data_IF_604485960557
#
_entry.id   IF_604485960557
#
_cell.length_a   1.000
_cell.length_b   1.000
_cell.length_c   1.000
_cell.angle_alpha   90.00
_cell.angle_beta   90.00
_cell.angle_gamma   90.00
#
_symmetry.space_group_name_H-M   'P 1'
#
loop_
_entity.id
_entity.type
_entity.pdbx_description
1 polymer ?
#
# COMPACT_ATOMS: atom_id res chain seq x y z
N UNK A 1 18.37 13.41 -19.20
CA UNK A 1 17.12 12.90 -19.07
C UNK A 1 15.97 13.27 -19.02
N UNK A 2 14.37 12.79 -19.36
CA UNK A 2 13.33 13.14 -19.83
C UNK A 2 12.58 14.09 -19.06
N UNK A 3 11.74 14.76 -19.48
CA UNK A 3 10.61 15.49 -18.49
C UNK A 3 9.95 14.60 -17.22
N UNK A 4 9.23 13.35 -17.69
CA UNK A 4 8.53 12.60 -17.03
C UNK A 4 9.68 12.21 -15.98
N UNK A 5 11.17 11.55 -16.23
CA UNK A 5 11.79 10.99 -15.18
C UNK A 5 12.52 12.21 -14.43
N UNK A 6 12.39 13.29 -14.61
CA UNK A 6 12.73 14.11 -13.77
C UNK A 6 11.65 14.74 -13.28
N UNK A 7 10.30 14.88 -13.18
CA UNK A 7 9.20 14.87 -12.12
C UNK A 7 9.13 13.82 -11.18
N UNK A 8 9.66 12.36 -11.75
CA UNK A 8 9.46 11.35 -11.00
C UNK A 8 10.53 11.24 -10.14
N UNK A 9 11.86 11.42 -10.28
CA UNK A 9 12.57 11.85 -9.28
C UNK A 9 12.67 12.55 -8.26
N UNK A 10 11.87 14.31 -9.06
CA UNK A 10 11.26 15.17 -7.83
C UNK A 10 10.68 14.69 -6.71
N UNK A 11 9.70 13.78 -7.19
CA UNK A 11 8.70 13.22 -6.54
C UNK A 11 9.16 12.31 -5.33
N UNK A 12 10.34 11.54 -5.63
CA UNK A 12 11.10 10.98 -4.88
C UNK A 12 11.44 11.35 -3.80
N UNK A 13 12.24 12.56 -4.62
CA UNK A 13 13.03 13.76 -2.93
C UNK A 13 11.66 13.87 -2.18
N UNK A 14 10.28 14.63 -2.95
CA UNK A 14 9.64 15.43 -1.88
C UNK A 14 9.04 13.92 -0.62
N UNK A 15 8.87 12.57 -1.52
CA UNK A 15 8.27 11.50 -0.18
C UNK A 15 9.48 11.13 0.27
N UNK A 16 11.14 11.56 0.27
CA UNK A 16 11.94 11.40 1.42
C UNK A 16 11.61 12.55 2.43
N UNK A 17 11.32 13.99 1.77
CA UNK A 17 11.63 14.76 2.70
C UNK A 17 10.05 14.80 3.70
N UNK A 18 9.28 14.12 3.11
CA UNK A 18 8.40 13.89 4.91
C UNK A 18 8.75 13.50 5.59
N UNK A 19 10.19 12.26 5.71
CA UNK A 19 11.05 11.59 6.54
C UNK A 19 11.07 12.99 7.68
N UNK A 20 11.13 12.75 8.75
CA UNK A 20 12.27 13.80 9.91
C UNK A 20 13.33 13.76 9.84
N UNK A 21 13.97 12.75 9.47
CA UNK A 21 15.60 12.51 9.35
C UNK A 21 15.82 12.97 8.14
N UNK A 22 15.09 13.62 6.81
CA UNK A 22 15.88 14.09 5.94
C UNK A 22 16.48 15.20 6.14
N UNK A 23 16.32 16.36 7.43
CA UNK A 23 16.64 17.56 7.62
C UNK A 23 18.20 17.70 8.14
N UNK A 24 18.60 16.60 8.35
CA UNK A 24 19.95 15.84 8.52
C UNK A 24 20.67 15.98 7.25
N UNK A 25 20.65 15.91 6.12
CA UNK A 25 21.04 15.67 5.15
C UNK A 25 20.75 16.91 4.16
N UNK A 26 19.63 17.74 3.96
CA UNK A 26 18.81 18.95 3.68
C UNK A 26 20.21 19.46 2.76
N UNK A 27 21.13 19.91 4.15
CA UNK A 27 22.09 21.33 3.83
C UNK A 27 23.42 20.62 3.97
N UNK A 28 24.35 21.58 3.43
CA UNK A 28 26.17 20.87 3.56
C UNK A 28 26.18 20.60 4.88
N UNK A 29 27.17 19.29 5.07
CA UNK A 29 27.92 19.23 6.21
C UNK A 29 28.48 20.23 6.90
N UNK A 30 28.02 20.67 7.85
CA UNK A 30 28.99 21.99 9.06
C UNK A 30 30.54 21.65 9.07
N UNK A 31 30.89 20.11 9.64
CA UNK A 31 32.50 19.58 9.30
C UNK A 31 33.06 19.71 8.24
N UNK A 32 34.17 20.25 7.96
CA UNK A 32 35.13 20.48 6.63
C UNK A 32 35.48 18.89 5.91
N UNK A 33 35.30 18.88 4.57
CA UNK A 33 35.12 17.77 4.54
C UNK A 33 36.05 16.84 4.70
N UNK A 34 36.04 15.78 5.30
CA UNK A 34 37.28 15.35 6.02
C UNK A 34 37.77 14.38 4.34
N UNK A 35 38.96 14.30 4.83
CA UNK A 35 39.84 13.49 3.11
C UNK A 35 39.22 12.30 3.00
N UNK A 36 38.39 11.88 3.62
CA UNK A 36 38.08 10.40 3.18
C UNK A 36 36.13 11.11 2.57
N UNK A 37 35.68 11.80 2.35
CA UNK A 37 34.61 12.28 1.88
C UNK A 37 34.93 13.31 0.17
N UNK A 38 35.28 12.54 -0.76
CA UNK A 38 35.74 12.96 -1.50
C UNK A 38 35.06 13.64 -2.41
N UNK A 39 33.68 13.53 -2.24
CA UNK A 39 32.22 14.42 -3.05
C UNK A 39 31.30 14.36 -2.00
N UNK A 40 31.18 16.12 -1.12
CA UNK A 40 30.50 16.03 -0.42
C UNK A 40 28.85 16.37 -1.13
N UNK A 41 27.93 16.06 -1.05
CA UNK A 41 26.60 16.54 -1.90
C UNK A 41 25.73 16.18 -0.44
N UNK A 42 24.63 17.03 -0.37
CA UNK A 42 23.76 17.02 0.22
C UNK A 42 22.08 17.02 -0.78
N UNK A 43 21.28 16.84 0.00
CA UNK A 43 19.75 16.24 -0.57
C UNK A 43 19.45 17.92 -1.12
N UNK A 44 19.21 19.44 -0.21
CA UNK A 44 18.82 20.16 -1.74
C UNK A 44 19.51 20.73 -2.80
N UNK A 45 20.91 20.29 -2.67
CA UNK A 45 22.04 20.50 -3.81
C UNK A 45 21.76 19.74 -5.26
N UNK A 46 21.03 18.45 -4.91
CA UNK A 46 20.41 17.36 -5.45
C UNK A 46 19.14 17.55 -6.16
N UNK A 47 18.26 18.47 -5.36
CA UNK A 47 17.52 18.80 -5.62
C UNK A 47 16.92 20.03 -6.46
N UNK A 48 18.34 21.20 -6.36
CA UNK A 48 18.66 22.52 -7.31
C UNK A 48 18.96 22.02 -9.13
N UNK A 49 19.90 20.97 -8.37
CA UNK A 49 20.72 19.98 -9.77
C UNK A 49 19.21 19.62 -10.82
N UNK A 50 18.39 18.74 -10.06
CA UNK A 50 17.33 18.10 -10.79
C UNK A 50 16.14 19.18 -11.39
N UNK A 51 16.35 20.32 -10.73
CA UNK A 51 15.31 21.17 -10.89
C UNK A 51 15.64 21.96 -12.54
N UNK A 52 17.00 22.27 -12.39
CA UNK A 52 18.20 22.93 -13.58
C UNK A 52 18.37 21.91 -14.53
N UNK A 53 17.65 20.59 -14.23
CA UNK A 53 17.98 19.48 -15.38
C UNK A 53 19.43 19.24 -15.28
N UNK A 54 20.11 19.75 -14.68
CA UNK A 54 21.94 18.97 -15.13
C UNK A 54 22.07 17.77 -15.12
N UNK A 55 21.50 16.69 -14.77
CA UNK A 55 21.31 15.58 -15.33
C UNK A 55 20.84 14.61 -16.19
N UNK A 56 22.06 13.71 -16.94
CA UNK A 56 21.63 13.77 -18.66
C UNK A 56 21.25 12.30 -18.22
N UNK A 57 21.03 11.83 -16.98
CA UNK A 57 20.32 10.38 -17.09
C UNK A 57 19.65 10.25 -15.40
N UNK A 58 18.52 9.26 -15.40
CA UNK A 58 18.72 9.23 -13.79
C UNK A 58 19.06 8.22 -12.91
N UNK A 59 19.70 7.78 -13.70
CA UNK A 59 21.27 6.90 -12.44
C UNK A 59 22.27 7.87 -12.37
N UNK A 60 22.68 9.02 -12.79
CA UNK A 60 23.15 10.08 -12.34
C UNK A 60 22.75 10.47 -11.20
N UNK A 61 21.15 10.94 -10.73
CA UNK A 61 20.37 11.10 -10.11
C UNK A 61 20.51 9.94 -9.04
N UNK A 62 20.28 8.97 -9.07
CA UNK A 62 20.48 8.16 -7.89
C UNK A 62 22.15 7.31 -7.44
N UNK A 63 22.64 7.90 -8.42
CA UNK A 63 24.29 7.48 -8.10
C UNK A 63 24.52 8.53 -7.03
N UNK A 64 23.71 10.01 -6.96
CA UNK A 64 24.07 11.36 -6.42
C UNK A 64 23.33 11.03 -4.86
N UNK A 65 22.31 10.60 -5.15
CA UNK A 65 21.61 10.12 -3.73
C UNK A 65 22.09 9.29 -2.62
N UNK A 66 22.40 8.39 -3.75
CA UNK A 66 23.31 7.20 -2.82
C UNK A 66 24.78 7.48 -1.92
N UNK A 67 25.58 8.61 -2.37
CA UNK A 67 26.55 8.77 -2.44
C UNK A 67 26.00 9.66 -1.56
N UNK A 68 25.39 10.50 -1.07
CA UNK A 68 25.00 11.06 0.36
C UNK A 68 24.99 10.63 1.16
N UNK A 69 24.33 9.45 1.27
CA UNK A 69 24.21 8.31 2.71
C UNK A 69 25.30 7.35 2.78
N UNK A 70 26.12 7.23 1.53
CA UNK A 70 27.72 6.41 1.88
C UNK A 70 28.50 7.57 2.33
N UNK A 71 28.44 8.38 2.18
CA UNK A 71 29.64 9.72 2.92
C UNK A 71 29.46 9.70 4.24
N UNK A 72 27.71 9.49 4.65
CA UNK A 72 27.79 9.04 5.93
C UNK A 72 28.55 8.02 6.84
N UNK A 73 28.22 6.77 6.06
CA UNK A 73 28.46 5.56 6.59
C UNK A 73 29.88 5.34 6.60
N UNK A 74 30.73 6.63 5.60
CA UNK A 74 32.09 6.35 5.74
C UNK A 74 33.10 7.45 6.47
N UNK A 75 32.25 8.27 7.18
CA UNK A 75 32.11 9.07 8.14
C UNK A 75 33.00 8.71 9.32
N UNK A 76 34.06 8.58 10.01
CA UNK A 76 34.27 7.92 11.01
C UNK A 76 33.80 9.17 12.46
N UNK A 77 33.41 10.34 12.03
CA UNK A 77 32.81 11.48 12.99
C UNK A 77 31.46 11.62 12.89
N UNK A 78 30.91 10.82 12.06
CA UNK A 78 29.25 10.69 12.02
C UNK A 78 28.66 10.22 13.59
N UNK A 79 27.97 10.82 14.45
CA UNK A 79 27.04 11.00 15.15
C UNK A 79 25.86 8.78 15.22
N UNK A 80 25.66 8.46 15.77
CA UNK A 80 25.29 7.48 15.64
C UNK A 80 23.91 7.30 15.23
N UNK A 81 22.90 8.51 15.53
CA UNK A 81 21.56 8.84 15.11
C UNK A 81 21.50 9.33 13.53
N UNK A 82 22.72 10.11 12.84
CA UNK A 82 22.76 10.56 11.96
C UNK A 82 22.93 9.29 10.97
N UNK A 83 23.70 8.15 11.44
CA UNK A 83 23.84 6.83 10.41
C UNK A 83 22.86 6.07 10.75
N UNK A 84 22.13 6.25 11.77
CA UNK A 84 20.85 5.38 11.60
C UNK A 84 19.55 6.35 10.87
N UNK A 85 19.90 7.55 10.86
CA UNK A 85 18.63 8.23 10.08
C UNK A 85 18.94 8.07 8.55
N UNK A 86 20.56 7.87 8.34
CA UNK A 86 21.06 7.38 6.82
C UNK A 86 20.54 6.32 6.48
N UNK A 87 21.12 5.44 6.88
CA UNK A 87 20.21 3.94 6.86
C UNK A 87 19.00 3.97 6.30
N UNK A 88 17.68 4.18 7.04
CA UNK A 88 16.27 4.65 7.07
C UNK A 88 15.81 5.26 5.78
N UNK A 89 16.79 6.33 5.61
CA UNK A 89 16.57 7.19 4.46
C UNK A 89 17.02 6.35 2.71
N UNK A 90 18.02 5.95 3.45
CA UNK A 90 18.46 4.59 2.11
C UNK A 90 17.46 3.83 1.85
N UNK A 91 17.14 2.46 3.10
CA UNK A 91 16.12 1.79 2.90
C UNK A 91 14.90 2.26 1.98
N UNK A 92 14.37 3.35 2.16
CA UNK A 92 12.98 3.65 1.75
C UNK A 92 13.66 4.49 0.27
N UNK A 93 14.50 4.53 0.12
CA UNK A 93 15.23 5.58 -1.15
C UNK A 93 14.78 4.12 -2.10
N UNK A 94 16.25 3.10 -1.61
CA UNK A 94 15.81 2.28 -2.49
C UNK A 94 14.60 0.96 -3.03
N UNK A 95 13.70 0.78 -1.72
CA UNK A 95 12.66 0.50 -2.07
C UNK A 95 11.70 1.61 -2.88
N UNK A 96 11.73 2.53 -3.23
CA UNK A 96 11.11 3.24 -4.03
C UNK A 96 11.24 3.10 -5.53
N UNK A 97 12.87 3.14 -5.40
CA UNK A 97 13.09 2.75 -6.63
C UNK A 97 12.77 0.89 -7.02
N UNK A 98 13.08 -0.12 -6.51
CA UNK A 98 12.41 -1.38 -6.76
C UNK A 98 10.84 -0.94 -7.14
N UNK A 99 10.38 -0.38 -6.34
CA UNK A 99 8.95 -0.67 -7.05
C UNK A 99 8.83 0.35 -8.20
N UNK A 100 9.74 0.97 -9.02
CA UNK A 100 9.04 1.63 -10.60
C UNK A 100 9.05 2.87 -10.23
N UNK A 101 9.23 3.93 -9.16
CA UNK A 101 8.70 5.11 -9.29
C UNK A 101 9.80 5.84 -10.27
N UNK A 102 10.52 5.75 -10.77
CA UNK A 102 11.22 6.08 -12.00
C UNK A 102 10.59 5.91 -13.17
N UNK A 103 9.57 6.15 -13.78
CA UNK A 103 8.57 6.28 -15.02
C UNK A 103 9.44 6.85 -16.45
N UNK A 104 9.15 5.88 -16.72
CA UNK A 104 9.61 6.65 -18.51
C UNK A 104 8.75 7.18 -19.44
N UNK A 105 7.92 6.81 -19.20
CA UNK A 105 6.38 7.61 -20.34
C UNK A 105 5.39 7.95 -19.25
N UNK A 106 4.57 9.14 -19.90
CA UNK A 106 3.63 9.64 -19.49
C UNK A 106 2.16 7.93 -19.10
N UNK A 107 2.17 7.06 -19.82
CA UNK A 107 1.51 5.98 -19.49
C UNK A 107 2.02 5.02 -18.24
N UNK A 108 3.78 5.26 -17.93
CA UNK A 108 3.87 5.01 -16.70
C UNK A 108 3.60 5.75 -15.01
N UNK A 109 3.19 6.75 -15.37
CA UNK A 109 3.22 7.70 -14.91
C UNK A 109 1.40 7.63 -14.39
N UNK A 110 0.61 7.38 -15.31
CA UNK A 110 -0.98 6.82 -14.97
C UNK A 110 -1.08 6.14 -14.27
N UNK A 111 -0.33 5.02 -15.04
CA UNK A 111 -0.18 3.26 -14.30
C UNK A 111 0.23 3.55 -12.83
N UNK A 112 1.17 4.60 -12.16
CA UNK A 112 1.75 4.71 -10.74
C UNK A 112 0.92 5.28 -10.35
N UNK A 113 0.00 6.20 -10.65
CA UNK A 113 -1.12 7.01 -10.13
C UNK A 113 -2.31 5.62 -9.48
N UNK A 114 -2.52 5.52 -10.42
CA UNK A 114 -3.41 4.22 -10.77
C UNK A 114 -3.11 3.09 -9.37
N UNK A 115 -2.03 2.32 -9.11
CA UNK A 115 -1.83 1.80 -8.39
C UNK A 115 -1.49 1.81 -6.85
N UNK A 116 -1.22 3.82 -6.89
CA UNK A 116 -0.88 4.40 -5.19
C UNK A 116 -2.67 4.25 -5.02
N UNK A 117 -2.71 4.97 -6.15
CA UNK A 117 -4.77 5.23 -5.50
C UNK A 117 -5.50 3.80 -4.93
N UNK A 118 -4.65 3.14 -5.77
CA UNK A 118 -5.56 0.88 -5.31
C UNK A 118 -4.88 0.54 -4.37
N UNK A 119 -3.59 0.80 -3.63
CA UNK A 119 -2.89 0.51 -2.41
C UNK A 119 -3.69 1.25 -1.24
N UNK A 120 -4.00 2.43 -1.15
CA UNK A 120 -4.38 3.47 -0.62
C UNK A 120 -6.17 2.84 0.07
N UNK A 121 -6.65 2.67 -1.65
CA UNK A 121 -8.03 1.77 -1.07
C UNK A 121 -7.83 0.85 -0.31
N UNK A 122 -6.77 -0.02 -0.68
CA UNK A 122 -6.66 -1.60 0.00
C UNK A 122 -6.01 -1.48 1.39
N UNK A 123 -5.36 -0.10 1.59
CA UNK A 123 -5.03 0.14 3.38
C UNK A 123 -6.43 0.74 4.57
N UNK A 124 -7.28 1.85 3.08
CA UNK A 124 -8.78 1.73 3.95
C UNK A 124 -9.45 0.95 3.98
N UNK A 125 -9.87 -0.22 3.38
CA UNK A 125 -10.35 -1.22 3.52
C UNK A 125 -9.81 -1.19 5.36
N UNK A 126 -10.77 -1.40 6.25
CA UNK A 126 -9.97 -1.71 7.42
C UNK A 126 -9.94 -3.34 7.71
N UNK A 127 -9.03 -3.79 7.68
CA UNK A 127 -8.68 -5.09 8.04
C UNK A 127 -9.46 -5.23 9.74
N UNK A 128 -10.00 -6.71 9.31
CA UNK A 128 -10.84 -6.90 10.52
C UNK A 128 -10.01 -7.21 11.85
N UNK A 129 -10.08 -7.21 12.65
CA UNK A 129 -8.83 -6.45 13.95
C UNK A 129 -8.39 -7.93 14.37
N UNK A 130 -7.17 -8.04 14.45
CA UNK A 130 -6.67 -9.86 14.76
C UNK A 130 -7.24 -10.30 15.85
N UNK A 131 -8.23 -11.08 15.94
CA UNK A 131 -8.64 -11.96 17.16
C UNK A 131 -7.51 -12.77 18.29
N UNK A 132 -7.28 -11.46 18.68
CA UNK A 132 -6.47 -12.08 20.01
C UNK A 132 -7.29 -13.00 21.17
N UNK A 133 -6.81 -14.06 21.19
CA UNK A 133 -7.28 -15.00 21.98
C UNK A 133 -7.96 -14.44 23.49
N UNK A 134 -8.82 -13.94 23.84
CA UNK A 134 -9.12 -13.89 25.08
C UNK A 134 -10.07 -14.51 25.76
N UNK A 135 -9.63 -15.50 26.19
CA UNK A 135 -10.11 -16.37 27.46
C UNK A 135 -10.33 -15.69 28.23
N UNK A 136 -11.47 -15.50 28.95
CA UNK A 136 -12.36 -15.13 30.06
C UNK A 136 -13.67 -15.58 30.22
N UNK A 137 -14.49 -16.53 30.83
CA UNK A 137 -15.57 -16.57 31.81
C UNK A 137 -16.81 -15.77 30.80
N UNK A 138 -17.62 -16.71 30.56
CA UNK A 138 -19.08 -16.59 30.53
C UNK A 138 -19.83 -16.41 31.27
N UNK A 139 -21.16 -15.65 31.68
CA UNK A 139 -21.99 -15.60 31.89
C UNK A 139 -23.24 -17.10 31.49
N UNK A 140 -24.00 -17.60 31.98
CA UNK A 140 -25.06 -18.71 31.68
C UNK A 140 -25.96 -18.19 30.60
N UNK A 141 -26.06 -17.41 29.67
CA UNK A 141 -26.50 -16.73 28.42
C UNK A 141 -26.24 -17.55 27.33
N UNK A 142 -25.74 -18.47 27.32
CA UNK A 142 -25.50 -19.38 26.12
C UNK A 142 -27.02 -20.57 25.57
N UNK A 143 -27.76 -20.46 26.48
CA UNK A 143 -29.31 -21.11 25.88
C UNK A 143 -30.00 -21.19 23.94
N UNK A 144 -29.49 -20.07 23.61
CA UNK A 144 -29.68 -19.85 22.21
C UNK A 144 -28.58 -19.69 20.95
N UNK A 145 -27.80 -21.29 21.54
CA UNK A 145 -27.18 -21.86 20.14
C UNK A 145 -28.41 -22.20 18.99
N UNK A 146 -29.05 -21.25 17.84
CA UNK A 146 -29.64 -21.16 17.14
C UNK A 146 -28.22 -21.88 15.97
N UNK A 147 -28.41 -23.21 16.39
CA UNK A 147 -27.11 -23.74 14.92
C UNK A 147 -27.25 -23.13 13.70
N UNK A 148 -26.32 -22.16 13.17
CA UNK A 148 -25.79 -21.63 12.14
C UNK A 148 -26.19 -23.01 10.60
N UNK A 149 -27.37 -22.93 10.48
CA UNK A 149 -27.46 -23.66 9.25
C UNK A 149 -26.94 -23.58 7.86
N UNK A 150 -25.92 -24.35 7.48
CA UNK A 150 -25.03 -23.89 6.43
C UNK A 150 -26.30 -23.17 5.36
N UNK A 151 -26.51 -22.07 4.59
CA UNK A 151 -27.00 -21.45 4.05
C UNK A 151 -27.33 -22.12 2.33
N UNK A 152 -28.50 -22.48 2.13
CA UNK A 152 -28.71 -23.46 1.00
C UNK A 152 -28.43 -22.30 -0.20
N UNK A 153 -28.14 -23.05 -1.52
CA UNK A 153 -27.66 -22.10 -2.70
C UNK A 153 -28.81 -21.47 -2.85
N UNK A 154 -30.33 -21.54 -2.52
CA UNK A 154 -31.39 -20.58 -3.05
C UNK A 154 -31.30 -19.52 -2.32
N UNK A 155 -30.87 -19.51 -0.64
CA UNK A 155 -30.76 -18.66 0.02
C UNK A 155 -29.59 -17.52 -0.32
N UNK A 156 -28.28 -17.92 -0.62
CA UNK A 156 -27.63 -17.09 -1.07
C UNK A 156 -27.83 -16.46 -2.30
N UNK A 157 -28.17 -17.18 -3.08
CA UNK A 157 -29.12 -16.50 -4.70
C UNK A 157 -29.78 -15.50 -4.53
N UNK A 158 -31.08 -15.64 -3.35
CA UNK A 158 -31.67 -14.63 -3.24
C UNK A 158 -30.78 -13.41 -2.59
N UNK A 159 -30.45 -14.12 -1.33
CA UNK A 159 -29.59 -12.52 -0.69
C UNK A 159 -28.45 -11.71 -1.94
N UNK A 160 -28.16 -12.46 -2.95
CA UNK A 160 -27.26 -11.84 -3.62
C UNK A 160 -28.44 -11.04 -4.91
N UNK A 161 -29.43 -11.39 -4.80
CA UNK A 161 -30.62 -10.66 -5.43
C UNK A 161 -30.76 -9.59 -5.19
N UNK A 162 -31.19 -9.44 -3.57
CA UNK A 162 -31.60 -8.72 -2.77
C UNK A 162 -30.62 -7.37 -2.59
N UNK A 163 -28.97 -7.63 -2.72
CA UNK A 163 -27.82 -6.92 -2.69
C UNK A 163 -28.05 -5.62 -3.93
N UNK A 164 -28.85 -6.04 -5.10
CA UNK A 164 -28.78 -5.30 -6.27
C UNK A 164 -28.32 -3.83 -6.60
N UNK A 165 -26.38 -3.88 -5.98
CA UNK A 165 -26.51 -2.47 -6.18
C UNK A 165 -24.78 -3.44 -6.70
N UNK A 166 -24.39 -3.14 -8.00
CA UNK A 166 -23.68 -3.51 -8.44
C UNK A 166 -21.94 -3.78 -7.60
N UNK A 167 -21.73 -2.46 -7.36
CA UNK A 167 -20.74 -2.38 -5.96
C UNK A 167 -20.51 -3.11 -5.15
N UNK A 168 -21.64 -4.03 -4.72
CA UNK A 168 -21.35 -4.47 -3.58
C UNK A 168 -21.78 -6.37 -3.97
N UNK A 169 -22.41 -6.07 -5.05
CA UNK A 169 -22.41 -7.46 -5.95
C UNK A 169 -20.45 -7.95 -6.60
N UNK A 170 -20.00 -6.79 -6.58
CA UNK A 170 -18.20 -6.87 -7.15
C UNK A 170 -17.94 -7.44 -5.58
N UNK A 171 -17.99 -6.18 -4.59
CA UNK A 171 -17.06 -6.69 -3.55
C UNK A 171 -17.46 -8.01 -3.07
N UNK A 172 -18.54 -8.71 -3.23
CA UNK A 172 -19.01 -9.88 -2.88
C UNK A 172 -17.74 -11.30 -2.86
N UNK A 173 -17.91 -11.05 -4.10
CA UNK A 173 -17.38 -11.49 -5.52
C UNK A 173 -15.74 -11.38 -5.09
N UNK A 174 -15.47 -10.71 -5.24
CA UNK A 174 -13.73 -10.37 -4.29
C UNK A 174 -13.61 -11.59 -2.96
N UNK A 175 -14.68 -11.13 -2.32
CA UNK A 175 -14.62 -11.45 -0.76
C UNK A 175 -14.91 -13.42 -1.43
N UNK A 176 -15.48 -13.71 -1.87
CA UNK A 176 -15.59 -14.95 -2.00
C UNK A 176 -14.21 -15.72 -3.14
N UNK A 177 -13.64 -15.17 -4.31
CA UNK A 177 -12.46 -15.68 -4.59
C UNK A 177 -11.07 -15.43 -3.52
N UNK A 178 -11.28 -14.61 -2.77
CA UNK A 178 -10.10 -14.44 -1.64
C UNK A 178 -10.31 -15.79 -0.83
N UNK A 179 -11.74 -16.42 -0.40
CA UNK A 179 -11.96 -17.55 0.73
C UNK A 179 -11.60 -18.44 -0.31
N UNK A 180 -12.07 -18.69 -1.36
CA UNK A 180 -11.83 -19.53 -2.70
C UNK A 180 -11.85 -19.65 -4.25
N UNK A 181 -10.28 -19.59 -4.32
CA UNK A 181 -9.68 -19.56 -5.86
C UNK A 181 -10.87 -20.33 -6.52
N UNK A 182 -11.53 -20.10 -7.74
CA UNK A 182 -12.67 -20.27 -8.37
C UNK A 182 -13.85 -20.67 -8.25
N UNK A 183 -14.15 -19.92 -7.31
CA UNK A 183 -15.70 -20.35 -6.92
C UNK A 183 -16.69 -19.21 -7.48
N UNK A 184 -15.81 -18.42 -8.25
CA UNK A 184 -16.33 -17.46 -9.07
C UNK A 184 -15.97 -16.84 -10.49
N UNK A 185 -16.56 -16.63 -11.19
CA UNK A 185 -16.21 -16.60 -13.01
C UNK A 185 -16.59 -15.15 -13.06
N UNK A 186 -15.35 -14.26 -13.20
CA UNK A 186 -15.61 -12.51 -13.78
C UNK A 186 -15.69 -12.44 -15.07
N UNK A 187 -16.88 -11.89 -15.91
CA UNK A 187 -16.28 -12.37 -17.04
C UNK A 187 -17.81 -11.08 -17.88
N UNK A 188 -18.38 -11.23 -18.63
CA UNK A 188 -19.78 -10.33 -19.27
C UNK A 188 -20.48 -9.92 -18.05
N UNK A 189 -20.80 -11.29 -17.64
CA UNK A 189 -21.13 -11.32 -15.69
C UNK A 189 -20.34 -12.07 -14.55
N UNK A 190 -21.11 -11.67 -13.36
CA UNK A 190 -20.45 -11.87 -12.44
C UNK A 190 -21.16 -13.45 -11.96
N UNK A 191 -20.46 -14.79 -12.06
CA UNK A 191 -20.84 -15.55 -12.21
C UNK A 191 -20.70 -16.64 -10.37
N UNK A 192 -21.39 -16.75 -9.55
CA UNK A 192 -21.14 -17.27 -8.50
C UNK A 192 -21.47 -19.17 -8.46
N UNK A 193 -20.37 -19.90 -8.55
CA UNK A 193 -20.58 -21.25 -8.76
C UNK A 193 -20.73 -21.84 -7.15
N UNK A 194 -21.76 -21.74 -6.54
CA UNK A 194 -22.06 -22.45 -5.05
C UNK A 194 -21.56 -24.11 -5.06
N UNK A 195 -21.86 -25.04 -6.06
CA UNK A 195 -21.79 -26.21 -6.13
C UNK A 195 -20.19 -26.35 -5.34
N UNK A 196 -19.29 -25.66 -6.02
CA UNK A 196 -17.98 -26.03 -5.83
C UNK A 196 -17.58 -25.12 -4.46
N UNK A 197 -18.58 -24.11 -3.49
CA UNK A 197 -18.27 -23.70 -2.83
C UNK A 197 -17.76 -24.19 -1.33
N UNK A 198 -17.03 -24.60 -0.50
CA UNK A 198 -17.16 -25.14 0.72
C UNK A 198 -17.84 -24.80 1.66
N UNK A 199 -18.37 -25.34 2.51
CA UNK A 199 -19.62 -24.99 3.29
C UNK A 199 -19.56 -23.79 4.34
N UNK A 200 -17.94 -23.41 4.72
CA UNK A 200 -17.41 -22.95 6.01
C UNK A 200 -17.86 -21.37 4.71
N UNK A 201 -17.21 -21.80 3.67
CA UNK A 201 -17.07 -20.21 2.66
C UNK A 201 -18.23 -19.79 2.64
N UNK A 202 -19.29 -20.76 2.06
CA UNK A 202 -20.86 -20.43 2.14
C UNK A 202 -21.18 -19.42 2.99
N UNK A 203 -21.23 -19.70 4.62
CA UNK A 203 -21.57 -19.19 5.77
C UNK A 203 -20.97 -17.77 5.67
N UNK A 204 -19.56 -17.85 5.43
CA UNK A 204 -18.58 -16.65 5.50
C UNK A 204 -19.29 -15.48 4.41
N UNK A 205 -19.60 -16.03 3.20
CA UNK A 205 -20.39 -15.10 2.09
C UNK A 205 -21.83 -14.40 2.58
N UNK A 206 -22.57 -16.09 2.97
CA UNK A 206 -23.98 -15.35 3.41
C UNK A 206 -23.92 -13.97 4.73
N UNK A 207 -23.16 -14.33 5.70
CA UNK A 207 -22.79 -13.14 6.74
C UNK A 207 -22.42 -12.05 6.03
N UNK A 208 -21.19 -12.09 5.41
CA UNK A 208 -20.53 -10.89 4.58
C UNK A 208 -21.89 -10.22 3.89
N UNK A 209 -22.66 -10.86 3.18
CA UNK A 209 -23.75 -10.32 2.50
C UNK A 209 -24.56 -9.61 3.47
N UNK A 210 -25.26 -10.25 4.41
CA UNK A 210 -26.15 -9.66 5.66
C UNK A 210 -25.53 -8.44 6.24
N UNK A 211 -24.39 -8.67 6.63
CA UNK A 211 -23.56 -7.27 7.44
C UNK A 211 -23.70 -5.96 6.23
N UNK A 212 -23.50 -6.64 5.14
CA UNK A 212 -23.47 -5.45 3.95
C UNK A 212 -25.02 -4.68 3.94
N UNK A 213 -26.17 -5.98 3.97
CA UNK A 213 -27.37 -5.30 3.79
C UNK A 213 -27.26 -4.50 4.96
N UNK A 214 -27.48 -5.37 6.20
CA UNK A 214 -27.45 -4.03 7.22
C UNK A 214 -26.43 -2.49 7.45
N UNK A 215 -25.97 -2.49 7.01
CA UNK A 215 -25.08 -1.13 7.06
C UNK A 215 -25.71 -0.70 5.39
N UNK A 216 -26.21 -0.83 4.94
CA UNK A 216 -27.06 -0.16 3.33
C UNK A 216 -28.18 -0.04 4.26
N UNK A 217 -28.87 -0.79 5.30
CA UNK A 217 -30.13 -0.30 5.98
C UNK A 217 -29.88 0.94 6.91
N UNK A 218 -28.82 1.13 7.81
CA UNK A 218 -28.47 1.62 8.20
C UNK A 218 -27.94 3.48 7.54
N UNK A 219 -27.19 3.60 6.97
CA UNK A 219 -26.66 4.03 6.32
C UNK A 219 -28.17 5.14 5.54
N UNK A 220 -29.34 4.80 5.57
CA UNK A 220 -30.20 5.47 4.67
C UNK A 220 -30.10 5.52 3.31
N UNK A 221 -29.17 5.21 2.28
CA UNK A 221 -29.23 5.45 1.27
C UNK A 221 -29.83 4.90 0.68
N UNK A 222 -31.53 5.21 -0.16
CA UNK A 222 -31.95 4.98 -1.40
C UNK A 222 -31.62 5.59 -2.68
#
# INVERSE_FOLDING_TARGET
MNIYQQKSCLEILNKLAENPCYRMFSDPPTSQPSKECQRPLYLNFIKSKLEVGMYDSTREFVFDVRTVFRNVEKSNSCGEYKKLGAKLLFLKFEEMIANGHITQSELDCNLFVISNEIKNLEESIQKPPPNSPKTKEMPASFILHEKVDVPTTKQLQAALRILNEPSLIIQAAIFALEKQKGCVSIGQTIDFHFRIMKSQTKIDLYTFIINKLKEVAVSGKK
#
